data_IF_948440220501
#
_entry.id   IF_948440220501
#
_cell.length_a   1.000
_cell.length_b   1.000
_cell.length_c   1.000
_cell.angle_alpha   90.00
_cell.angle_beta   90.00
_cell.angle_gamma   90.00
#
_symmetry.space_group_name_H-M   'P 1'
#
loop_
_entity.id
_entity.type
_entity.pdbx_description
1 polymer ?
#
# COMPACT_ATOMS: atom_id res chain seq x y z
N UNK A 1 43.50 6.38 -112.45
CA UNK A 1 42.16 6.51 -111.59
C UNK A 1 41.17 5.49 -112.35
N UNK A 2 40.52 5.38 -111.61
CA UNK A 2 39.66 5.59 -110.11
C UNK A 2 38.82 4.40 -109.89
N UNK A 3 38.53 4.50 -109.02
CA UNK A 3 36.64 4.18 -108.50
C UNK A 3 36.99 2.59 -107.48
N UNK A 4 36.40 2.70 -106.19
CA UNK A 4 35.58 3.38 -105.51
C UNK A 4 35.68 3.10 -103.88
N UNK A 5 35.77 3.61 -102.90
CA UNK A 5 35.30 4.68 -101.86
C UNK A 5 33.67 4.19 -101.60
N UNK A 6 33.27 2.83 -102.33
CA UNK A 6 32.27 2.56 -101.42
C UNK A 6 31.68 1.77 -101.15
N UNK A 7 32.88 0.89 -100.53
CA UNK A 7 32.63 -0.05 -98.99
C UNK A 7 32.36 0.70 -97.88
N UNK A 8 33.06 1.92 -97.94
CA UNK A 8 33.50 2.69 -96.66
C UNK A 8 31.99 3.15 -95.86
N UNK A 9 31.00 3.33 -96.88
CA UNK A 9 29.35 4.35 -96.33
C UNK A 9 28.78 3.23 -96.23
N UNK A 10 28.43 1.80 -96.62
CA UNK A 10 28.04 0.42 -96.02
C UNK A 10 28.54 -0.06 -94.91
N UNK A 11 29.50 0.20 -94.40
CA UNK A 11 30.60 -0.40 -93.57
C UNK A 11 30.57 0.44 -92.42
N UNK A 12 30.22 1.46 -92.55
CA UNK A 12 30.44 2.93 -91.76
C UNK A 12 28.77 2.90 -90.76
N UNK A 13 27.76 2.72 -91.83
CA UNK A 13 26.14 2.93 -91.51
C UNK A 13 25.99 1.43 -90.61
N UNK A 14 26.53 0.26 -90.84
CA UNK A 14 26.17 -1.10 -90.17
C UNK A 14 27.30 -0.98 -89.28
N UNK A 15 28.35 0.03 -88.77
CA UNK A 15 29.33 0.16 -87.86
C UNK A 15 28.28 0.70 -86.35
N UNK A 16 27.62 1.79 -87.19
CA UNK A 16 26.63 2.37 -86.30
C UNK A 16 25.55 2.06 -85.88
N UNK A 17 24.97 1.26 -86.62
CA UNK A 17 23.39 0.09 -85.98
C UNK A 17 24.19 -0.58 -85.70
N UNK A 18 25.27 -1.26 -85.55
CA UNK A 18 25.91 -2.21 -84.48
C UNK A 18 26.06 -1.76 -82.92
N UNK A 19 26.84 -0.22 -83.21
CA UNK A 19 27.28 0.52 -81.74
C UNK A 19 25.76 0.53 -81.21
N UNK A 20 24.73 1.22 -82.11
CA UNK A 20 23.79 1.95 -81.46
C UNK A 20 22.95 0.35 -80.33
N UNK A 21 23.10 -0.68 -81.54
CA UNK A 21 22.30 -1.63 -80.80
C UNK A 21 22.79 -2.29 -79.78
N UNK A 22 23.96 -2.22 -79.75
CA UNK A 22 24.88 -2.44 -78.31
C UNK A 22 24.55 -1.21 -77.42
N UNK A 23 24.66 -0.67 -77.50
CA UNK A 23 24.51 0.93 -76.36
C UNK A 23 22.46 0.47 -76.24
N UNK A 24 21.78 0.55 -77.49
CA UNK A 24 20.93 -0.23 -76.84
C UNK A 24 20.36 -1.13 -75.41
N UNK A 25 20.66 -2.31 -76.13
CA UNK A 25 20.70 -3.29 -75.51
C UNK A 25 21.74 -3.54 -73.85
N UNK A 26 23.02 -2.72 -73.86
CA UNK A 26 23.00 -2.22 -72.41
C UNK A 26 22.54 -1.82 -71.68
N UNK A 27 21.67 -0.61 -72.03
CA UNK A 27 20.84 0.10 -71.64
C UNK A 27 19.86 -0.89 -71.16
N UNK A 28 18.91 -1.51 -71.83
CA UNK A 28 17.47 -2.12 -71.49
C UNK A 28 18.05 -3.52 -70.45
N UNK A 29 19.54 -4.07 -70.31
CA UNK A 29 19.62 -4.82 -69.56
C UNK A 29 19.79 -4.12 -68.23
N UNK A 30 20.15 -3.03 -68.17
CA UNK A 30 20.31 -2.39 -66.53
C UNK A 30 19.00 -2.10 -66.51
N UNK A 31 18.11 -1.26 -67.20
CA UNK A 31 16.89 -1.23 -66.39
C UNK A 31 16.03 -2.52 -66.27
N UNK A 32 16.40 -3.52 -67.09
CA UNK A 32 15.79 -4.86 -66.91
C UNK A 32 16.40 -5.63 -64.94
N UNK A 33 17.80 -5.66 -65.14
CA UNK A 33 18.33 -5.94 -63.56
C UNK A 33 18.01 -4.71 -62.43
N UNK A 34 17.87 -3.26 -62.48
CA UNK A 34 17.32 -2.67 -61.73
C UNK A 34 15.93 -2.97 -61.54
N UNK A 35 15.20 -2.97 -62.16
CA UNK A 35 13.88 -3.69 -62.10
C UNK A 35 13.34 -4.67 -61.39
N UNK A 36 14.38 -5.75 -61.55
CA UNK A 36 14.19 -7.13 -61.00
C UNK A 36 14.77 -7.09 -59.73
N UNK A 37 15.48 -6.10 -59.54
CA UNK A 37 16.27 -6.06 -57.85
C UNK A 37 15.23 -5.30 -57.36
N UNK A 38 14.43 -3.91 -58.04
CA UNK A 38 13.27 -3.40 -56.77
C UNK A 38 11.90 -4.29 -56.77
N UNK A 39 11.57 -5.73 -57.32
CA UNK A 39 10.62 -5.90 -57.11
C UNK A 39 11.22 -7.20 -56.45
N UNK A 40 12.57 -7.63 -56.30
CA UNK A 40 12.68 -8.33 -55.09
C UNK A 40 12.87 -8.02 -53.83
N UNK A 41 13.50 -6.28 -53.28
CA UNK A 41 13.06 -5.38 -52.30
C UNK A 41 11.92 -5.28 -51.91
N UNK A 42 10.92 -4.69 -53.09
CA UNK A 42 9.54 -4.82 -52.41
C UNK A 42 8.97 -5.58 -51.63
N UNK A 43 9.60 -7.35 -52.35
CA UNK A 43 8.69 -8.45 -51.83
C UNK A 43 9.32 -8.39 -50.43
N UNK A 44 10.83 -8.78 -50.47
CA UNK A 44 11.14 -8.61 -49.08
C UNK A 44 10.57 -8.15 -47.81
N UNK A 45 10.92 -6.66 -48.44
CA UNK A 45 9.52 -5.17 -47.51
C UNK A 45 8.47 -5.75 -47.36
N UNK A 46 7.59 -6.13 -48.03
CA UNK A 46 6.37 -7.02 -47.76
C UNK A 46 6.25 -8.21 -46.66
N UNK A 47 7.37 -9.08 -47.22
CA UNK A 47 7.34 -9.88 -46.05
C UNK A 47 7.92 -9.81 -44.44
N UNK A 48 8.56 -8.99 -44.55
CA UNK A 48 9.06 -8.42 -43.45
C UNK A 48 7.89 -7.56 -42.60
N UNK A 49 7.47 -6.97 -43.37
CA UNK A 49 5.61 -6.41 -42.73
C UNK A 49 4.93 -7.56 -42.38
N UNK A 50 4.80 -8.68 -42.98
CA UNK A 50 3.93 -9.53 -42.64
C UNK A 50 4.92 -10.52 -41.55
N UNK A 51 5.81 -11.13 -41.15
CA UNK A 51 6.88 -11.04 -39.96
C UNK A 51 6.19 -10.23 -38.73
N UNK A 52 6.64 -8.71 -39.00
CA UNK A 52 6.14 -8.17 -38.41
C UNK A 52 4.97 -8.12 -37.56
N UNK A 53 3.34 -8.04 -38.25
CA UNK A 53 2.56 -7.89 -37.87
C UNK A 53 2.12 -9.52 -37.33
N UNK A 54 2.63 -10.47 -37.54
CA UNK A 54 2.67 -11.73 -37.14
C UNK A 54 3.04 -12.07 -35.43
N UNK A 55 4.15 -11.15 -35.31
CA UNK A 55 5.45 -11.21 -33.81
C UNK A 55 4.06 -9.98 -32.95
N UNK A 56 3.76 -9.13 -33.77
CA UNK A 56 2.80 -7.72 -32.98
C UNK A 56 1.36 -8.88 -32.49
N UNK A 57 0.86 -9.78 -33.47
CA UNK A 57 -0.19 -10.34 -33.43
C UNK A 57 0.01 -11.34 -32.23
N UNK A 58 0.86 -12.02 -32.01
CA UNK A 58 1.24 -13.06 -30.97
C UNK A 58 1.23 -12.66 -29.57
N UNK A 59 1.61 -11.30 -29.29
CA UNK A 59 2.30 -10.39 -28.39
C UNK A 59 0.85 -10.24 -27.58
N UNK A 60 0.00 -9.36 -28.70
CA UNK A 60 -1.38 -8.85 -27.98
C UNK A 60 -2.35 -10.07 -27.91
N UNK A 61 -1.96 -11.43 -28.41
CA UNK A 61 -3.13 -12.46 -27.82
C UNK A 61 -2.42 -12.64 -26.54
N UNK A 62 -1.52 -13.35 -25.93
CA UNK A 62 -1.25 -13.16 -25.11
C UNK A 62 -1.41 -12.34 -24.16
N UNK A 63 -1.09 -11.38 -24.63
CA UNK A 63 -1.61 -9.92 -23.51
C UNK A 63 -3.06 -10.04 -22.94
N UNK A 64 -4.23 -10.34 -23.93
CA UNK A 64 -5.11 -10.15 -24.20
C UNK A 64 -5.87 -11.47 -22.96
N UNK A 65 -5.33 -12.93 -23.13
CA UNK A 65 -5.44 -13.76 -22.15
C UNK A 65 -4.67 -13.76 -20.91
N UNK A 66 -3.89 -13.04 -20.88
CA UNK A 66 -3.01 -13.23 -19.62
C UNK A 66 -3.99 -11.83 -18.33
N UNK A 67 -4.44 -10.62 -19.37
CA UNK A 67 -5.88 -9.69 -19.01
C UNK A 67 -6.99 -9.93 -18.41
N UNK A 68 -7.57 -11.18 -19.79
CA UNK A 68 -9.05 -11.70 -19.54
C UNK A 68 -8.39 -13.36 -18.85
N UNK A 69 -7.92 -13.52 -17.86
CA UNK A 69 -7.76 -14.66 -17.06
C UNK A 69 -7.59 -16.32 -17.68
N UNK A 70 -7.72 -16.40 -18.93
CA UNK A 70 -7.31 -17.18 -19.88
C UNK A 70 -5.95 -17.74 -20.00
N UNK A 71 -6.77 -19.25 -19.82
CA UNK A 71 -4.99 -20.27 -19.81
C UNK A 71 -4.46 -19.64 -21.30
N UNK A 72 -2.99 -19.71 -20.67
CA UNK A 72 -1.64 -19.86 -21.54
C UNK A 72 -0.46 -20.68 -21.31
N UNK A 73 0.08 -21.07 -22.42
CA UNK A 73 1.39 -21.93 -22.27
C UNK A 73 2.74 -21.03 -22.27
N UNK A 74 3.71 -21.83 -21.91
CA UNK A 74 4.89 -21.28 -21.86
C UNK A 74 5.73 -20.91 -23.11
N UNK A 75 5.72 -21.32 -24.08
CA UNK A 75 5.28 -21.55 -25.41
C UNK A 75 4.18 -21.53 -26.52
N UNK A 76 3.94 -20.72 -27.20
CA UNK A 76 2.59 -21.50 -27.91
C UNK A 76 2.71 -20.85 -29.46
N UNK A 77 2.74 -21.17 -30.88
CA UNK A 77 2.65 -20.68 -32.00
C UNK A 77 1.27 -20.57 -32.65
N UNK A 78 1.26 -18.84 -33.42
CA UNK A 78 -0.25 -18.90 -34.06
C UNK A 78 0.52 -18.27 -35.42
N UNK A 79 -0.81 -18.53 -36.03
CA UNK A 79 -0.86 -18.74 -38.10
C UNK A 79 -1.29 -17.17 -37.80
N UNK A 80 -0.65 -16.52 -38.86
CA UNK A 80 -1.31 -15.39 -39.29
C UNK A 80 -1.09 -14.96 -40.40
N UNK A 81 -2.35 -15.31 -41.31
CA UNK A 81 -2.47 -15.34 -42.33
C UNK A 81 -0.87 -15.60 -43.26
N UNK A 82 -0.04 -15.51 -44.12
CA UNK A 82 1.01 -16.13 -44.50
C UNK A 82 1.99 -16.29 -43.78
N UNK A 83 2.18 -15.69 -42.89
CA UNK A 83 3.34 -15.69 -41.72
C UNK A 83 3.35 -16.55 -40.22
N UNK A 84 3.62 -16.88 -39.22
CA UNK A 84 3.57 -17.41 -38.34
C UNK A 84 4.52 -16.76 -36.98
N UNK A 85 3.89 -16.88 -35.84
CA UNK A 85 4.95 -16.01 -34.88
C UNK A 85 4.80 -16.97 -33.69
N UNK A 86 5.93 -17.33 -33.46
CA UNK A 86 5.97 -18.24 -31.81
C UNK A 86 6.33 -17.23 -30.32
N UNK A 87 5.45 -17.77 -29.75
CA UNK A 87 5.30 -16.86 -28.64
C UNK A 87 5.94 -17.49 -27.46
N UNK A 88 7.08 -16.84 -26.37
CA UNK A 88 7.61 -17.53 -25.06
C UNK A 88 7.42 -16.64 -24.09
N UNK A 89 7.48 -17.06 -22.99
CA UNK A 89 6.34 -16.29 -21.29
C UNK A 89 7.23 -16.96 -21.09
N UNK A 90 7.54 -15.88 -20.17
CA UNK A 90 8.91 -16.27 -19.32
C UNK A 90 8.19 -15.19 -17.81
N UNK A 91 8.30 -15.92 -16.72
CA UNK A 91 8.10 -15.00 -15.26
C UNK A 91 9.00 -14.51 -14.48
N UNK A 92 8.87 -13.69 -14.26
CA UNK A 92 10.42 -12.40 -13.40
C UNK A 92 9.69 -12.02 -11.87
N UNK A 93 9.09 -12.66 -11.01
CA UNK A 93 8.49 -12.04 -10.13
C UNK A 93 7.09 -12.16 -10.51
N UNK A 94 6.22 -10.98 -10.16
CA UNK A 94 5.04 -10.24 -10.47
C UNK A 94 4.92 -10.02 -12.17
N UNK A 95 6.10 -10.09 -12.91
CA UNK A 95 6.43 -9.53 -14.17
C UNK A 95 5.86 -10.97 -15.52
N UNK A 96 5.44 -10.63 -16.29
CA UNK A 96 5.60 -11.38 -17.23
C UNK A 96 5.89 -10.98 -18.27
N UNK A 97 7.20 -11.70 -19.02
CA UNK A 97 8.02 -11.34 -19.92
C UNK A 97 7.23 -12.05 -21.02
N UNK A 98 7.05 -11.40 -22.17
CA UNK A 98 6.47 -12.18 -23.77
C UNK A 98 7.41 -12.06 -24.55
N UNK A 99 8.20 -12.55 -25.33
CA UNK A 99 8.87 -12.57 -26.54
C UNK A 99 8.18 -13.24 -27.81
N UNK A 100 7.97 -12.17 -28.78
CA UNK A 100 7.23 -12.83 -30.18
C UNK A 100 8.34 -13.10 -31.14
N UNK A 101 8.56 -14.00 -31.69
CA UNK A 101 9.03 -14.27 -33.06
C UNK A 101 8.26 -14.72 -34.08
N UNK A 102 7.96 -13.46 -35.07
CA UNK A 102 7.14 -13.47 -36.42
C UNK A 102 8.14 -13.92 -37.32
N UNK A 103 7.91 -14.83 -38.26
CA UNK A 103 8.36 -15.58 -39.23
C UNK A 103 7.86 -15.48 -40.62
N UNK A 104 8.06 -15.18 -41.56
CA UNK A 104 7.83 -15.32 -42.97
C UNK A 104 8.89 -15.65 -44.45
N UNK A 105 9.17 -17.38 -44.12
CA UNK A 105 9.97 -17.44 -44.52
C UNK A 105 11.65 -17.15 -44.07
N UNK A 106 12.37 -16.65 -44.44
CA UNK A 106 13.77 -15.91 -44.17
C UNK A 106 13.36 -14.75 -43.31
N UNK A 107 12.81 -14.30 -43.16
CA UNK A 107 12.36 -13.02 -42.63
C UNK A 107 11.70 -13.09 -41.21
N UNK A 108 12.34 -12.47 -39.97
CA UNK A 108 12.56 -13.00 -38.46
C UNK A 108 12.17 -11.41 -38.28
N UNK A 109 11.11 -11.54 -37.04
CA UNK A 109 10.96 -10.10 -36.43
C UNK A 109 10.62 -10.36 -34.73
N UNK A 110 11.66 -9.59 -34.17
CA UNK A 110 11.33 -10.41 -32.99
C UNK A 110 10.75 -9.20 -32.12
N UNK A 111 9.84 -9.31 -31.31
CA UNK A 111 8.98 -8.14 -30.01
C UNK A 111 9.28 -8.39 -28.83
N UNK A 112 9.53 -7.99 -27.67
CA UNK A 112 9.08 -8.62 -25.87
C UNK A 112 8.57 -7.18 -25.43
N UNK A 113 7.26 -8.08 -24.71
CA UNK A 113 6.65 -6.88 -23.83
C UNK A 113 6.58 -7.48 -22.43
N UNK A 114 6.62 -6.95 -21.84
CA UNK A 114 6.40 -6.88 -20.00
C UNK A 114 5.40 -6.59 -19.41
N UNK A 115 4.57 -7.22 -18.88
CA UNK A 115 3.20 -7.69 -18.35
C UNK A 115 3.24 -7.42 -16.91
N UNK A 116 3.11 -6.05 -16.14
CA UNK A 116 3.04 -6.39 -14.45
C UNK A 116 1.48 -6.78 -14.24
N UNK A 117 1.80 -8.32 -13.61
CA UNK A 117 0.37 -9.00 -12.94
C UNK A 117 0.53 -8.29 -11.81
N UNK A 118 -0.35 -7.41 -10.68
CA UNK A 118 -0.79 -6.88 -10.04
C UNK A 118 -1.37 -7.76 -8.99
N UNK A 119 -0.81 -8.61 -7.77
CA UNK A 119 -1.79 -9.41 -7.47
C UNK A 119 -2.49 -8.51 -6.26
N UNK A 120 -2.76 -7.17 -6.10
CA UNK A 120 -3.36 -6.40 -5.26
C UNK A 120 -4.76 -6.60 -5.10
N UNK A 121 -5.75 -7.86 -5.50
CA UNK A 121 -6.86 -7.79 -5.67
C UNK A 121 -6.91 -9.01 -4.83
N UNK A 122 -6.50 -8.46 -3.56
CA UNK A 122 -6.81 -9.43 -2.33
C UNK A 122 -7.99 -9.23 -1.80
N UNK A 123 -9.13 -9.35 -2.84
CA UNK A 123 -10.79 -8.71 -2.14
C UNK A 123 -11.38 -9.88 -1.25
N UNK A 124 -11.07 -9.10 0.21
CA UNK A 124 -11.49 -9.78 1.25
C UNK A 124 -13.81 -9.54 1.23
N UNK A 125 -14.23 -10.63 0.71
CA UNK A 125 -15.20 -10.56 0.91
C UNK A 125 -15.65 -11.74 2.80
N UNK A 126 -16.31 -10.30 3.46
CA UNK A 126 -16.83 -10.69 4.39
C UNK A 126 -18.36 -10.07 4.56
N UNK A 127 -19.11 -11.15 5.23
CA UNK A 127 -20.88 -10.52 5.15
C UNK A 127 -20.45 -9.60 6.36
N UNK A 128 -19.83 -9.58 7.49
CA UNK A 128 -19.28 -8.48 8.30
C UNK A 128 -17.91 -8.62 8.66
N UNK A 129 -17.70 -7.02 8.64
CA UNK A 129 -16.56 -6.76 9.21
C UNK A 129 -16.89 -5.46 10.79
N UNK A 130 -16.37 -6.01 12.04
CA UNK A 130 -16.18 -4.50 12.92
C UNK A 130 -15.55 -4.92 13.68
N UNK A 131 -15.06 -3.42 14.25
CA UNK A 131 -14.16 -2.97 15.30
C UNK A 131 -14.26 -3.60 16.42
N UNK A 132 -13.63 -2.67 17.19
CA UNK A 132 -13.47 -3.09 18.55
C UNK A 132 -14.72 -3.30 19.71
N UNK A 133 -15.65 -2.38 19.02
CA UNK A 133 -17.27 -3.10 19.80
C UNK A 133 -17.47 -4.49 19.40
N UNK A 134 -16.95 -5.14 18.58
CA UNK A 134 -17.72 -6.97 18.48
C UNK A 134 -18.99 -6.66 17.93
N UNK A 135 -19.70 -7.79 18.03
CA UNK A 135 -20.72 -8.10 17.22
C UNK A 135 -21.64 -8.63 18.16
N UNK A 136 -22.78 -8.31 18.48
CA UNK A 136 -23.98 -9.03 19.00
C UNK A 136 -25.06 -9.27 18.10
N UNK A 137 -25.59 -10.42 18.13
CA UNK A 137 -26.35 -11.11 17.64
C UNK A 137 -27.66 -12.01 18.38
N UNK A 138 -28.85 -11.58 17.94
CA UNK A 138 -30.11 -11.99 19.01
C UNK A 138 -31.25 -12.57 18.09
N UNK A 139 -31.90 -12.75 19.02
CA UNK A 139 -33.17 -13.70 18.01
C UNK A 139 -33.00 -14.15 16.86
N UNK A 140 -31.86 -15.06 16.92
CA UNK A 140 -31.53 -15.88 15.81
C UNK A 140 -31.17 -15.48 14.44
N UNK A 141 -30.48 -14.09 14.48
CA UNK A 141 -29.52 -13.36 13.58
C UNK A 141 -28.83 -14.45 13.18
N UNK A 142 -28.86 -13.89 11.73
CA UNK A 142 -27.70 -14.82 10.62
C UNK A 142 -26.64 -13.80 9.65
N UNK A 143 -25.59 -14.11 9.87
CA UNK A 143 -24.84 -13.59 8.94
C UNK A 143 -24.25 -14.78 7.35
N UNK A 144 -24.63 -13.82 6.37
CA UNK A 144 -24.36 -15.05 5.45
C UNK A 144 -23.32 -14.32 4.80
N UNK A 145 -21.90 -14.98 4.66
CA UNK A 145 -20.78 -15.20 4.50
C UNK A 145 -19.84 -15.17 6.24
N UNK A 146 -18.32 -14.55 5.55
CA UNK A 146 -17.43 -14.37 6.60
C UNK A 146 -17.67 -13.47 7.84
N UNK A 147 -17.43 -13.61 8.86
CA UNK A 147 -17.22 -12.47 10.04
C UNK A 147 -15.97 -12.39 10.16
N UNK A 148 -15.56 -11.27 10.26
CA UNK A 148 -14.04 -10.53 11.06
C UNK A 148 -14.37 -9.40 11.97
N UNK A 149 -13.70 -9.59 13.48
CA UNK A 149 -14.16 -8.71 14.50
C UNK A 149 -12.98 -8.37 15.13
N UNK A 150 -12.87 -7.32 15.38
CA UNK A 150 -11.45 -6.87 16.58
C UNK A 150 -12.25 -7.03 17.88
N UNK A 151 -13.54 -7.06 18.08
CA UNK A 151 -14.35 -6.97 19.14
C UNK A 151 -14.53 -8.51 20.02
N UNK A 152 -15.26 -8.55 21.02
CA UNK A 152 -15.92 -10.29 21.21
C UNK A 152 -17.43 -10.63 20.32
N UNK A 153 -17.86 -11.40 20.15
CA UNK A 153 -18.40 -11.72 18.96
C UNK A 153 -19.73 -12.52 20.29
N UNK A 154 -20.87 -12.45 20.12
CA UNK A 154 -21.54 -13.22 20.80
C UNK A 154 -22.74 -13.56 20.22
N UNK A 155 -23.63 -14.74 20.15
CA UNK A 155 -24.76 -15.54 19.50
C UNK A 155 -25.15 -15.40 18.20
N UNK A 156 -25.84 -15.66 17.79
CA UNK A 156 -26.40 -15.81 15.96
C UNK A 156 -25.75 -16.94 15.68
N UNK A 157 -25.96 -17.41 14.30
CA UNK A 157 -24.77 -18.05 13.62
C UNK A 157 -24.40 -17.18 12.16
N UNK A 158 -23.01 -17.79 11.92
CA UNK A 158 -22.14 -17.24 10.81
C UNK A 158 -22.38 -18.27 9.77
N UNK A 159 -22.54 -18.36 8.13
CA UNK A 159 -21.89 -19.09 7.30
C UNK A 159 -21.08 -19.69 6.61
N UNK A 160 -20.30 -18.66 6.95
CA UNK A 160 -18.29 -19.09 6.77
C UNK A 160 -17.82 -18.81 7.75
N UNK A 161 -16.56 -18.50 7.70
CA UNK A 161 -15.57 -18.62 8.70
C UNK A 161 -16.04 -17.19 9.55
N UNK A 162 -15.51 -17.37 10.86
CA UNK A 162 -15.78 -16.22 11.72
C UNK A 162 -14.12 -16.08 12.72
N UNK A 163 -13.83 -15.22 11.90
CA UNK A 163 -12.38 -14.47 13.02
C UNK A 163 -12.40 -13.51 13.81
N UNK A 164 -12.45 -13.81 14.91
CA UNK A 164 -11.92 -12.89 16.02
C UNK A 164 -10.74 -12.25 16.53
N UNK A 165 -10.34 -11.01 16.85
CA UNK A 165 -8.86 -10.66 16.54
C UNK A 165 -8.76 -10.12 17.96
N UNK A 166 -7.46 -10.29 19.00
CA UNK A 166 -7.32 -9.79 19.99
C UNK A 166 -8.25 -8.24 20.00
N UNK A 167 -8.47 -8.14 20.75
CA UNK A 167 -8.53 -6.91 21.26
C UNK A 167 -8.55 -5.61 21.80
N UNK A 168 -9.16 -4.12 21.87
CA UNK A 168 -8.21 -3.75 22.51
C UNK A 168 -9.07 -3.48 23.59
N UNK A 169 -8.23 -3.54 25.34
CA UNK A 169 -9.12 -3.41 26.49
C UNK A 169 -10.48 -2.45 26.73
N UNK A 170 -11.68 -2.70 27.35
CA UNK A 170 -12.84 -1.77 27.27
C UNK A 170 -12.15 -0.79 28.09
N UNK A 171 -11.72 -0.70 29.14
CA UNK A 171 -10.98 0.62 30.15
C UNK A 171 -9.18 0.71 29.69
N UNK A 172 -9.23 1.75 29.79
CA UNK A 172 -7.49 2.11 29.41
C UNK A 172 -6.44 1.10 30.52
N UNK A 173 -5.37 1.25 30.36
CA UNK A 173 -4.29 0.33 31.48
C UNK A 173 -4.03 1.24 32.31
N UNK A 174 -3.38 3.03 32.08
CA UNK A 174 -2.86 4.31 32.78
C UNK A 174 -3.76 5.17 32.24
N UNK A 175 -4.23 5.69 33.05
CA UNK A 175 -5.14 7.27 32.72
C UNK A 175 -5.15 8.23 34.08
N UNK A 176 -4.95 9.21 33.78
CA UNK A 176 -5.28 10.87 34.20
C UNK A 176 -6.13 11.99 33.67
N UNK A 177 -7.13 12.33 34.62
CA UNK A 177 -7.68 12.16 35.56
C UNK A 177 -8.35 10.90 35.49
N UNK A 178 -8.69 9.81 36.59
CA UNK A 178 -8.94 8.22 36.60
C UNK A 178 -10.12 8.16 36.30
N UNK A 179 -11.22 7.51 35.47
CA UNK A 179 -12.00 7.31 35.24
C UNK A 179 -13.15 8.97 34.38
N UNK A 180 -12.32 9.33 34.24
CA UNK A 180 -12.61 11.08 33.48
C UNK A 180 -13.89 10.34 32.40
N UNK A 181 -14.72 10.91 31.89
CA UNK A 181 -15.55 11.05 30.55
C UNK A 181 -15.62 12.02 29.76
N UNK A 182 -15.78 13.36 30.53
CA UNK A 182 -15.71 14.73 30.20
C UNK A 182 -15.17 15.43 30.80
N UNK A 183 -15.28 16.46 30.37
CA UNK A 183 -14.84 17.69 31.28
C UNK A 183 -13.46 17.36 31.60
N UNK A 184 -12.33 16.55 31.27
CA UNK A 184 -11.14 16.26 31.38
C UNK A 184 -10.17 17.25 31.87
N UNK A 185 -9.15 16.93 33.26
CA UNK A 185 -8.76 18.42 33.72
C UNK A 185 -9.36 19.93 33.66
N UNK A 186 -9.09 19.77 35.20
CA UNK A 186 -9.83 21.39 35.32
C UNK A 186 -9.43 22.68 34.82
N UNK A 187 -8.35 22.81 33.98
CA UNK A 187 -7.72 23.90 33.84
C UNK A 187 -7.28 23.79 32.17
N UNK A 188 -7.63 25.05 31.43
CA UNK A 188 -6.55 24.75 29.85
C UNK A 188 -5.40 25.13 30.04
N UNK A 189 -4.52 24.47 29.07
CA UNK A 189 -3.01 24.62 29.21
C UNK A 189 -2.73 24.23 27.70
N UNK A 190 -2.45 25.80 27.11
CA UNK A 190 -2.61 26.31 25.77
C UNK A 190 -0.71 25.84 25.46
N UNK A 191 -0.60 25.30 24.41
CA UNK A 191 0.96 25.34 23.92
C UNK A 191 1.37 25.02 21.67
N UNK A 192 2.28 25.27 21.28
CA UNK A 192 2.49 25.80 20.02
C UNK A 192 2.26 27.04 20.43
N UNK A 193 1.80 28.54 20.87
CA UNK A 193 1.17 29.79 21.27
C UNK A 193 2.50 30.50 21.01
N UNK A 194 3.51 30.47 21.56
CA UNK A 194 5.02 30.92 21.77
C UNK A 194 6.12 30.42 21.69
N UNK A 195 7.49 31.31 21.85
CA UNK A 195 8.50 30.34 21.89
C UNK A 195 9.14 30.17 23.41
N UNK A 196 9.64 29.08 23.44
CA UNK A 196 9.61 27.89 24.90
C UNK A 196 8.46 27.53 25.05
N UNK A 197 7.56 27.35 24.27
CA UNK A 197 6.09 26.47 24.73
C UNK A 197 5.69 25.83 23.49
N UNK A 198 6.77 25.16 22.79
CA UNK A 198 5.92 24.58 21.39
C UNK A 198 5.66 23.45 21.66
N UNK A 199 6.75 22.23 22.17
CA UNK A 199 6.22 21.23 22.79
C UNK A 199 5.68 20.95 24.01
N UNK A 200 5.00 19.91 24.17
CA UNK A 200 4.40 19.85 25.65
C UNK A 200 4.64 17.95 25.68
N UNK A 201 4.96 17.52 26.98
CA UNK A 201 4.43 16.20 27.17
C UNK A 201 3.85 15.55 28.63
N UNK A 202 3.89 14.59 29.22
CA UNK A 202 3.01 14.01 29.82
C UNK A 202 3.96 12.81 30.30
N UNK A 203 4.56 12.56 31.57
CA UNK A 203 5.34 11.62 32.36
C UNK A 203 4.03 10.25 32.14
N UNK A 204 4.11 8.97 32.65
CA UNK A 204 3.61 7.88 32.58
C UNK A 204 4.27 6.84 33.24
N UNK A 205 4.62 6.15 33.93
CA UNK A 205 4.57 4.63 34.27
C UNK A 205 4.15 3.45 33.81
N UNK A 206 4.14 3.04 32.46
CA UNK A 206 3.63 1.76 32.03
C UNK A 206 3.20 0.46 33.54
N UNK A 207 2.01 0.06 33.61
CA UNK A 207 1.86 -0.75 34.12
C UNK A 207 1.86 -1.88 33.92
N UNK A 208 2.38 -2.46 32.66
CA UNK A 208 2.15 -4.03 32.03
C UNK A 208 3.10 -3.61 30.86
N UNK A 209 3.83 -4.85 30.99
CA UNK A 209 4.45 -5.02 29.27
C UNK A 209 3.88 -5.70 28.62
N UNK A 210 4.09 -4.84 27.46
CA UNK A 210 3.50 -5.21 25.98
C UNK A 210 3.27 -4.37 25.10
N UNK A 211 2.53 -4.00 23.75
CA UNK A 211 2.19 -3.15 22.47
C UNK A 211 1.38 -2.24 23.43
N UNK A 212 1.48 -0.82 22.61
CA UNK A 212 0.44 0.42 22.97
C UNK A 212 -0.19 0.54 21.85
N UNK A 213 -1.60 -0.13 21.57
CA UNK A 213 -1.80 0.19 20.37
C UNK A 213 -2.62 1.19 20.45
N UNK A 214 -2.91 2.09 21.01
CA UNK A 214 -4.12 3.58 21.41
C UNK A 214 -3.60 4.16 22.56
N UNK A 215 -3.59 5.22 22.43
CA UNK A 215 -3.50 6.56 23.62
C UNK A 215 -4.45 7.25 23.16
N UNK A 216 -4.64 8.07 23.98
CA UNK A 216 -6.08 8.82 23.91
C UNK A 216 -6.17 10.19 24.82
N UNK A 217 -6.09 11.21 24.06
CA UNK A 217 -5.10 12.70 24.48
C UNK A 217 -6.93 13.88 24.69
N UNK A 218 -6.63 14.74 25.56
CA UNK A 218 -8.10 15.19 26.15
C UNK A 218 -7.62 16.88 25.56
N UNK A 219 -7.98 17.00 24.40
CA UNK A 219 -7.47 17.63 23.68
C UNK A 219 -8.35 18.76 22.59
N UNK A 220 -8.11 19.80 22.97
CA UNK A 220 -9.09 20.98 22.05
C UNK A 220 -8.05 22.10 21.19
N UNK A 221 -8.28 22.69 20.25
CA UNK A 221 -7.72 23.88 19.25
C UNK A 221 -8.16 25.67 19.65
N UNK A 222 -7.34 26.07 19.39
CA UNK A 222 -7.79 27.69 19.42
C UNK A 222 -7.64 28.02 17.73
N UNK A 223 -8.31 28.80 17.20
CA UNK A 223 -8.12 29.43 16.51
C UNK A 223 -7.92 28.07 14.87
N UNK A 224 -7.08 28.34 14.05
CA UNK A 224 -7.04 27.35 12.98
C UNK A 224 -5.01 26.87 13.00
N UNK A 225 -4.91 26.40 13.51
CA UNK A 225 -3.51 25.51 13.63
C UNK A 225 -3.07 25.09 12.07
N UNK A 226 -1.43 25.40 11.53
CA UNK A 226 -1.59 24.84 10.24
C UNK A 226 -1.06 23.87 9.34
N UNK A 227 -0.91 23.23 10.37
CA UNK A 227 -0.20 21.95 10.63
C UNK A 227 -0.74 20.78 10.94
N UNK A 228 -0.88 19.02 11.13
CA UNK A 228 -0.93 18.69 12.19
C UNK A 228 -0.08 18.38 13.24
N UNK A 229 -0.84 17.44 14.37
CA UNK A 229 0.15 17.64 15.81
C UNK A 229 0.84 15.94 15.52
N UNK A 230 2.01 16.24 15.94
CA UNK A 230 2.97 14.51 16.20
C UNK A 230 3.21 14.12 17.17
N UNK A 231 3.18 13.19 17.50
CA UNK A 231 2.85 12.18 18.59
C UNK A 231 3.66 11.39 18.89
N UNK A 232 4.65 11.68 19.77
CA UNK A 232 6.30 10.77 20.12
C UNK A 232 5.92 10.08 21.56
N UNK A 233 6.21 8.79 22.01
CA UNK A 233 6.37 8.16 23.16
C UNK A 233 8.18 8.37 23.10
N UNK A 234 8.62 8.62 24.45
CA UNK A 234 10.00 8.68 24.51
C UNK A 234 10.05 7.73 25.72
N UNK A 235 11.24 7.22 26.23
CA UNK A 235 11.70 7.04 27.65
C UNK A 235 12.24 7.97 28.22
N UNK A 236 12.32 7.75 29.81
CA UNK A 236 13.12 8.83 30.32
C UNK A 236 14.25 9.12 30.33
N UNK A 237 14.63 10.10 30.94
CA UNK A 237 16.06 10.69 30.53
C UNK A 237 16.49 11.87 32.05
N UNK A 238 16.38 11.12 32.90
CA UNK A 238 16.30 11.42 34.41
C UNK A 238 15.19 12.77 34.55
N UNK A 239 13.97 12.31 34.46
CA UNK A 239 12.80 13.31 34.89
C UNK A 239 12.29 14.01 33.71
N UNK A 240 12.66 13.52 32.40
CA UNK A 240 12.26 14.54 31.09
C UNK A 240 12.66 13.60 30.38
N UNK A 241 11.47 14.04 28.94
CA UNK A 241 11.76 12.66 27.59
C UNK A 241 12.92 12.80 27.14
N UNK A 242 13.34 11.93 26.75
CA UNK A 242 14.65 11.48 25.66
C UNK A 242 14.24 12.25 24.56
N UNK A 243 15.69 12.51 23.63
CA UNK A 243 15.41 13.35 22.28
C UNK A 243 15.15 12.67 21.10
N UNK A 244 15.08 11.23 21.52
CA UNK A 244 14.56 10.41 20.52
C UNK A 244 13.39 9.42 20.44
N UNK A 245 12.23 9.34 19.74
CA UNK A 245 11.10 8.28 20.08
C UNK A 245 11.74 6.86 20.31
N UNK A 246 10.81 6.31 20.96
CA UNK A 246 11.06 4.62 20.92
C UNK A 246 10.80 4.31 19.66
N UNK A 247 11.20 2.77 19.06
CA UNK A 247 10.98 2.20 18.13
C UNK A 247 9.11 2.54 17.89
N UNK A 248 8.57 2.98 16.60
CA UNK A 248 7.26 2.82 16.22
C UNK A 248 6.60 3.88 17.33
N UNK A 249 7.07 4.17 18.33
CA UNK A 249 6.60 5.33 19.06
C UNK A 249 5.84 6.94 18.42
N UNK A 250 6.02 6.81 17.12
CA UNK A 250 5.49 7.91 16.32
C UNK A 250 4.12 7.76 15.85
N UNK A 251 3.23 8.71 16.32
CA UNK A 251 1.81 8.98 15.47
C UNK A 251 2.00 10.38 14.89
N UNK A 252 0.39 10.81 14.53
CA UNK A 252 0.07 12.11 14.09
C UNK A 252 -1.52 12.13 14.69
N UNK A 253 -1.69 13.33 15.11
CA UNK A 253 -2.92 13.64 15.49
C UNK A 253 -3.59 14.79 14.18
N UNK A 254 -4.27 14.54 12.96
CA UNK A 254 -4.84 15.57 11.96
C UNK A 254 -5.75 16.57 12.81
N UNK A 255 -5.52 17.36 12.10
CA UNK A 255 -5.98 19.02 12.90
C UNK A 255 -7.43 19.03 12.46
N UNK A 256 -7.83 18.26 11.26
CA UNK A 256 -8.94 18.32 10.99
C UNK A 256 -9.88 17.52 12.28
N UNK A 257 -9.58 16.46 12.87
CA UNK A 257 -10.22 15.56 13.80
C UNK A 257 -10.10 16.03 15.61
N UNK A 258 -9.53 17.45 15.14
CA UNK A 258 -9.62 18.16 16.96
C UNK A 258 -10.36 19.40 16.64
N UNK A 259 -11.60 19.52 17.62
CA UNK A 259 -12.52 20.65 17.56
C UNK A 259 -12.25 21.74 18.42
N UNK A 260 -12.94 22.86 18.74
CA UNK A 260 -12.54 23.99 19.82
C UNK A 260 -12.64 24.02 20.42
N UNK A 261 -13.86 22.48 21.06
CA UNK A 261 -14.06 21.92 22.52
C UNK A 261 -13.68 21.04 22.91
N UNK A 262 -12.63 20.83 23.87
CA UNK A 262 -11.41 19.44 24.10
C UNK A 262 -12.20 18.49 24.32
N UNK A 263 -11.77 17.58 23.50
CA UNK A 263 -12.43 16.38 23.99
C UNK A 263 -11.38 15.14 23.64
N UNK A 264 -11.51 13.66 23.94
CA UNK A 264 -10.90 12.79 23.84
C UNK A 264 -10.73 12.88 22.31
N UNK A 265 -9.31 12.64 21.64
CA UNK A 265 -8.67 12.51 20.81
C UNK A 265 -7.90 11.06 20.44
N UNK A 266 -8.46 10.21 20.23
CA UNK A 266 -7.95 8.91 20.21
C UNK A 266 -6.69 8.86 18.73
N UNK A 267 -5.47 8.36 19.28
CA UNK A 267 -4.19 8.31 18.34
C UNK A 267 -3.65 6.53 18.36
N UNK A 268 -3.95 6.49 17.25
CA UNK A 268 -3.50 4.71 16.77
C UNK A 268 -2.10 4.79 16.13
N UNK A 269 -0.73 4.06 16.33
CA UNK A 269 0.13 3.97 15.88
C UNK A 269 -0.01 3.23 14.67
N UNK A 270 0.85 3.30 13.62
CA UNK A 270 0.61 2.31 12.53
C UNK A 270 1.48 0.94 12.97
N UNK A 271 2.19 1.07 13.63
CA UNK A 271 3.03 -0.43 14.75
C UNK A 271 2.58 0.11 16.05
N UNK A 272 2.32 -0.87 16.70
CA UNK A 272 1.88 -0.20 18.36
C UNK A 272 3.63 -0.53 18.84
N UNK A 273 4.12 0.61 19.55
CA UNK A 273 5.41 0.23 19.84
C UNK A 273 5.04 -0.52 21.82
N UNK A 274 6.63 -1.03 21.90
CA UNK A 274 6.31 -2.12 22.96
C UNK A 274 6.53 -1.17 24.48
N UNK A 275 6.03 -1.72 25.39
CA UNK A 275 6.78 -0.92 26.59
C UNK A 275 6.77 -1.62 27.61
N UNK A 276 7.65 -1.61 28.60
CA UNK A 276 8.03 -2.40 30.44
C UNK A 276 7.42 -1.75 31.21
N UNK A 277 6.87 -2.90 32.20
CA UNK A 277 6.14 -2.43 32.95
C UNK A 277 7.32 -1.96 34.36
N UNK A 278 6.82 -1.01 35.03
CA UNK A 278 7.48 -0.30 35.97
C UNK A 278 8.37 0.80 35.29
N UNK A 279 8.92 0.82 33.70
CA UNK A 279 9.64 2.23 33.34
C UNK A 279 8.76 3.37 33.21
N UNK A 280 9.48 4.48 33.18
CA UNK A 280 8.85 5.86 33.13
C UNK A 280 8.82 6.03 31.80
N UNK A 281 7.92 6.46 31.00
CA UNK A 281 8.09 7.10 29.42
C UNK A 281 6.97 8.37 29.58
N UNK A 282 7.47 9.35 28.18
CA UNK A 282 6.58 10.52 28.28
C UNK A 282 5.76 10.06 27.04
N UNK A 283 4.52 10.46 27.00
CA UNK A 283 3.72 11.34 25.88
C UNK A 283 3.90 12.50 25.61
N UNK A 284 4.55 13.15 24.19
CA UNK A 284 5.07 13.93 24.14
C UNK A 284 4.11 14.45 22.64
N UNK A 285 4.22 16.11 22.72
CA UNK A 285 3.51 16.45 21.67
C UNK A 285 4.06 17.45 21.04
N UNK A 286 4.25 17.31 19.43
CA UNK A 286 5.70 18.16 18.96
C UNK A 286 5.02 18.90 17.57
N UNK A 287 4.89 19.70 17.73
CA UNK A 287 4.48 21.01 16.99
C UNK A 287 5.60 21.88 16.63
N UNK A 288 5.92 22.99 15.74
CA UNK A 288 6.06 23.67 15.31
C UNK A 288 5.60 25.22 15.66
N UNK A 289 6.27 25.95 16.50
CA UNK A 289 5.47 27.31 16.98
C UNK A 289 4.83 28.02 15.72
N UNK A 290 3.49 28.14 16.12
CA UNK A 290 2.10 28.76 15.23
C UNK A 290 2.05 30.03 15.71
N UNK A 291 1.09 30.55 16.64
CA UNK A 291 1.04 31.57 17.47
C UNK A 291 -0.23 32.05 18.66
N UNK A 292 -0.38 33.16 18.92
CA UNK A 292 -1.22 33.33 20.26
C UNK A 292 -2.21 32.70 20.16
N UNK A 293 -3.12 32.85 18.58
CA UNK A 293 -4.33 32.59 18.43
C UNK A 293 -4.65 31.20 17.53
N UNK A 294 -3.81 30.59 16.99
CA UNK A 294 -3.54 28.97 16.48
C UNK A 294 -2.88 28.65 16.79
N UNK A 295 -3.40 27.57 18.17
CA UNK A 295 -2.35 27.10 19.45
C UNK A 295 -3.59 26.19 19.64
N UNK A 296 -2.96 24.68 20.36
CA UNK A 296 -3.93 23.53 20.75
C UNK A 296 -3.91 23.86 22.42
N UNK A 297 -4.77 23.25 23.00
CA UNK A 297 -5.00 23.30 24.51
C UNK A 297 -5.23 21.64 24.78
N UNK A 298 -3.89 21.19 25.51
CA UNK A 298 -3.66 19.93 26.14
C UNK A 298 -4.69 20.17 27.44
N UNK A 299 -6.09 19.49 27.80
CA UNK A 299 -6.29 19.94 29.22
C UNK A 299 -5.38 19.45 30.25
N UNK A 300 -5.93 20.62 31.63
CA UNK A 300 -4.47 19.62 32.51
C UNK A 300 -5.51 19.93 34.01
N UNK A 301 -4.86 18.91 35.00
CA UNK A 301 -5.71 18.89 36.15
C UNK A 301 -4.25 20.11 36.83
N UNK A 302 -4.63 20.98 37.20
CA UNK A 302 -3.69 21.93 37.90
C UNK A 302 -3.27 21.54 39.35
N UNK A 303 -3.85 20.41 40.03
CA UNK A 303 -3.49 20.03 41.51
C UNK A 303 -2.57 19.27 41.63
N UNK A 304 -1.71 18.42 40.37
CA UNK A 304 -0.47 17.44 40.36
C UNK A 304 -0.71 16.40 40.74
N UNK A 305 -2.06 16.10 40.57
CA UNK A 305 -2.58 14.86 41.59
C UNK A 305 -2.12 13.42 41.07
N UNK A 306 -0.83 13.21 39.67
CA UNK A 306 -0.68 12.18 39.41
C UNK A 306 0.67 12.08 39.69
N UNK A 307 0.68 11.15 41.48
CA UNK A 307 1.80 11.09 42.49
C UNK A 307 3.23 10.50 41.48
N UNK A 308 4.11 11.27 41.77
CA UNK A 308 5.10 10.76 40.84
C UNK A 308 5.67 11.07 39.45
N UNK A 309 4.65 11.35 38.87
CA UNK A 309 4.46 11.79 37.02
C UNK A 309 4.48 13.34 37.46
N UNK A 310 4.47 13.83 35.89
CA UNK A 310 4.58 15.53 35.87
C UNK A 310 4.31 15.64 34.46
N UNK A 311 3.36 16.88 34.18
CA UNK A 311 3.80 17.80 32.65
C UNK A 311 4.81 18.36 32.80
N UNK A 312 4.90 18.70 31.52
CA UNK A 312 6.33 19.29 30.46
C UNK A 312 6.04 20.54 29.87
N UNK A 313 7.09 21.15 29.02
CA UNK A 313 7.04 21.90 28.24
C UNK A 313 8.28 22.23 27.60
N UNK A 314 8.63 22.54 26.49
CA UNK A 314 10.06 22.65 25.80
C UNK A 314 9.72 23.71 24.50
N UNK A 315 11.08 24.45 24.15
CA UNK A 315 11.06 24.96 22.89
C UNK A 315 11.08 24.23 22.01
N UNK A 316 12.05 22.83 21.96
CA UNK A 316 12.03 21.89 20.82
C UNK A 316 12.27 20.59 22.10
N UNK A 317 11.78 19.58 21.45
CA UNK A 317 12.26 18.73 22.02
C UNK A 317 13.26 17.55 21.77
N UNK A 318 13.28 17.54 20.63
CA UNK A 318 14.82 17.03 19.69
C UNK A 318 16.02 18.00 19.68
N UNK A 319 15.66 19.00 20.34
CA UNK A 319 17.00 19.42 20.70
C UNK A 319 18.31 18.81 21.04
N UNK A 320 19.24 19.23 20.54
CA UNK A 320 21.08 18.44 21.37
C UNK A 320 20.46 17.81 23.09
N UNK A 321 20.16 19.73 23.47
CA UNK A 321 19.89 19.34 25.28
C UNK A 321 18.76 20.65 25.37
N UNK A 322 17.67 19.68 24.86
CA UNK A 322 15.77 20.78 24.95
C UNK A 322 15.92 20.99 26.84
N UNK A 323 15.83 22.20 27.16
CA UNK A 323 14.99 22.79 28.50
C UNK A 323 13.83 22.38 28.76
N UNK A 324 13.23 21.49 29.20
CA UNK A 324 11.91 21.33 30.01
C UNK A 324 11.64 21.80 31.09
N UNK A 325 10.78 22.92 31.19
CA UNK A 325 9.78 23.16 32.23
C UNK A 325 8.55 22.67 32.86
N UNK A 326 8.28 22.56 33.82
CA UNK A 326 7.28 22.04 34.06
C UNK A 326 5.82 22.90 34.09
N UNK A 327 5.24 22.48 33.66
CA UNK A 327 3.18 23.08 33.00
C UNK A 327 2.89 23.36 34.46
N UNK A 328 2.82 22.96 35.31
CA UNK A 328 2.70 22.92 36.81
C UNK A 328 1.08 22.49 37.21
N UNK A 329 1.05 20.98 37.15
CA UNK A 329 0.08 20.07 36.84
C UNK A 329 0.04 18.71 35.66
N UNK A 330 -0.81 18.48 35.73
CA UNK A 330 -1.07 17.02 35.10
C UNK A 330 -1.70 16.65 34.04
N UNK A 331 -1.52 16.40 32.40
CA UNK A 331 -1.85 16.89 30.93
C UNK A 331 -3.24 15.50 31.31
N UNK A 332 -4.16 15.47 30.84
CA UNK A 332 -5.30 14.27 30.62
C UNK A 332 -5.01 13.08 29.61
N UNK A 333 -4.98 12.15 30.03
CA UNK A 333 -4.36 10.88 28.76
C UNK A 333 -4.90 9.81 29.39
N UNK A 334 -4.89 8.94 28.46
CA UNK A 334 -5.46 7.13 28.33
C UNK A 334 -4.31 6.26 27.94
N UNK A 335 -4.04 5.42 28.23
CA UNK A 335 -3.29 4.23 27.59
C UNK A 335 -3.47 3.24 27.85
N UNK A 336 -3.92 2.44 26.17
CA UNK A 336 -4.46 1.31 26.36
C UNK A 336 -2.68 0.23 26.52
N UNK A 337 -2.07 -0.34 26.88
CA UNK A 337 -0.94 -1.09 26.86
C UNK A 337 -1.40 -2.59 27.45
N UNK A 338 -0.97 -3.71 26.37
CA UNK A 338 -1.49 -4.81 26.03
C UNK A 338 -2.59 -4.99 24.80
N UNK A 339 -3.44 -6.08 25.01
CA UNK A 339 -4.51 -6.07 24.60
C UNK A 339 -5.79 -7.42 25.43
N UNK A 340 -6.72 -6.95 24.86
CA UNK A 340 -7.57 -7.60 25.53
C UNK A 340 -7.76 -8.92 25.02
N UNK A 341 -8.08 -10.45 25.80
CA UNK A 341 -8.79 -11.58 24.95
C UNK A 341 -10.17 -11.19 24.90
N UNK A 342 -10.45 -11.28 23.40
CA UNK A 342 -11.72 -11.12 22.74
C UNK A 342 -12.22 -12.43 22.70
N UNK A 343 -13.25 -12.88 22.65
CA UNK A 343 -14.00 -14.17 22.35
C UNK A 343 -15.33 -14.33 21.78
N UNK A 344 -15.38 -15.44 20.87
CA UNK A 344 -16.35 -15.84 20.63
C UNK A 344 -17.13 -16.80 21.29
N UNK A 345 -18.29 -16.51 21.02
CA UNK A 345 -19.38 -17.11 22.58
C UNK A 345 -20.73 -17.25 22.27
N UNK A 346 -21.30 -18.43 22.24
CA UNK A 346 -22.94 -18.76 22.05
C UNK A 346 -23.28 -18.51 20.44
N UNK A 347 -22.44 -18.74 19.60
CA UNK A 347 -21.95 -18.67 18.04
C UNK A 347 -22.23 -20.00 17.52
N UNK A 348 -22.64 -20.06 16.66
CA UNK A 348 -22.57 -20.98 15.55
C UNK A 348 -21.92 -20.69 14.18
N UNK A 349 -21.58 -21.12 14.02
CA UNK A 349 -20.24 -20.93 12.86
C UNK A 349 -20.34 -22.21 11.75
N UNK A 350 -21.24 -22.09 10.36
CA UNK A 350 -20.43 -23.55 9.77
C UNK A 350 -19.25 -23.93 9.10
N UNK A 351 -18.59 -22.57 9.49
CA UNK A 351 -17.54 -22.45 8.52
C UNK A 351 -16.24 -22.60 9.66
N UNK A 352 -14.81 -22.04 9.41
CA UNK A 352 -13.90 -22.02 10.47
C UNK A 352 -14.38 -21.31 11.62
N UNK A 353 -14.03 -21.61 12.86
CA UNK A 353 -13.83 -20.17 13.84
C UNK A 353 -11.98 -20.01 14.15
N UNK A 354 -12.20 -18.76 14.35
CA UNK A 354 -10.77 -18.61 14.93
C UNK A 354 -11.32 -17.17 15.99
N UNK A 355 -10.36 -17.34 17.42
CA UNK A 355 -11.04 -16.28 18.55
C UNK A 355 -9.60 -16.61 19.41
N UNK A 356 -9.19 -15.57 20.48
CA UNK A 356 -8.62 -15.80 21.63
C UNK A 356 -9.54 -16.77 22.48
N UNK A 357 -10.57 -16.89 22.70
CA UNK A 357 -11.47 -17.21 23.50
C UNK A 357 -12.80 -17.92 23.06
N UNK A 358 -13.12 -19.41 23.09
CA UNK A 358 -14.67 -19.81 22.75
C UNK A 358 -14.96 -20.13 24.17
N UNK A 359 -16.47 -19.46 23.85
CA UNK A 359 -17.30 -20.15 25.00
C UNK A 359 -19.20 -20.39 24.42
N UNK A 360 -19.07 -21.94 24.12
CA UNK A 360 -20.37 -22.30 23.90
C UNK A 360 -20.76 -21.97 22.40
N UNK A 361 -19.34 -22.58 21.44
CA UNK A 361 -19.31 -22.12 19.85
C UNK A 361 -19.34 -23.60 19.37
N UNK A 362 -20.46 -23.43 18.08
CA UNK A 362 -20.11 -24.90 17.44
C UNK A 362 -19.54 -24.54 16.24
N UNK A 363 -18.56 -25.09 15.71
CA UNK A 363 -17.68 -24.69 14.77
C UNK A 363 -18.08 -25.85 13.37
N UNK A 364 -18.12 -25.74 12.09
CA UNK A 364 -18.04 -26.96 11.48
C UNK A 364 -19.07 -27.97 11.59
N UNK A 365 -20.16 -27.66 12.78
CA UNK A 365 -21.25 -29.04 12.93
C UNK A 365 -20.22 -29.67 14.18
N UNK A 366 -19.50 -29.45 14.59
CA UNK A 366 -18.54 -29.87 15.68
C UNK A 366 -19.01 -28.38 16.98
N UNK A 367 -19.29 -29.21 18.11
CA UNK A 367 -18.73 -28.50 19.25
C UNK A 367 -17.54 -28.62 19.71
N UNK A 368 -17.02 -26.75 19.84
CA UNK A 368 -15.58 -26.73 20.36
C UNK A 368 -15.75 -26.91 21.63
N UNK A 369 -14.59 -28.64 21.62
CA UNK A 369 -14.20 -28.58 22.63
C UNK A 369 -13.28 -27.71 23.42
N UNK A 370 -12.64 -26.92 22.85
CA UNK A 370 -11.85 -25.50 23.57
C UNK A 370 -10.47 -26.35 23.70
N UNK A 371 -9.49 -25.42 23.55
CA UNK A 371 -9.80 -23.63 23.48
C UNK A 371 -9.56 -23.12 22.30
N UNK A 372 -8.93 -22.97 21.32
CA UNK A 372 -8.59 -21.36 20.55
C UNK A 372 -8.74 -22.09 19.32
N UNK A 373 -9.61 -22.70 18.65
CA UNK A 373 -9.91 -23.93 18.07
C UNK A 373 -10.24 -23.20 16.91
N UNK A 374 -9.45 -23.20 15.65
CA UNK A 374 -9.76 -23.66 14.45
C UNK A 374 -10.42 -25.04 13.97
N UNK A 375 -11.84 -25.37 13.30
CA UNK A 375 -11.86 -26.64 13.18
C UNK A 375 -12.81 -26.56 11.80
N UNK A 376 -12.18 -27.08 10.59
CA UNK A 376 -12.47 -27.55 9.83
C UNK A 376 -12.15 -28.93 9.62
N UNK A 377 -13.12 -29.70 9.04
CA UNK A 377 -12.57 -31.37 8.41
C UNK A 377 -12.98 -31.66 6.93
#
# INVERSE_FOLDING_TARGET
MPASLASRRGYAALMTVLVALGASLTIIGSFTFFALNEVRVNRGFVKAIEARTAAESGIEDIVYRLVSGKPTSASETLAVGNAVTETTITQNGDQRVIRAEGLREDYHQNMETRVDVATDAVNFFYGVQAGNGGVAMANGARINGNLFSNGSVTGGRVTGDAIVATGLAALPSVEWPAGCLASCGNADNTFANTAGNEDIAQSFTANATGPLPKISIFLGKNGTPTADLNVRITTDVGGRPNTFAIPDGDATILRSAVGVTPAWIDVMFAMPPNLTSGAKYWIVLDYSRNSAVNNWNWRKDNTDGYAGQTGKRTANWSAGNPTWTSVGGDLAFRLWIGGANTSLANTTVDGTARAPVFTNVSAGGVRCPNPRCVVAS
#
